data_IF_228112800149
#
_entry.id   IF_228112800149
#
_cell.length_a   1.000
_cell.length_b   1.000
_cell.length_c   1.000
_cell.angle_alpha   90.00
_cell.angle_beta   90.00
_cell.angle_gamma   90.00
#
_symmetry.space_group_name_H-M   'P 1'
#
loop_
_entity.id
_entity.type
_entity.pdbx_description
1 polymer ?
#
# COMPACT_ATOMS: atom_id res chain seq x y z
N UNK A 1 -15.28 -7.19 17.28
CA UNK A 1 -13.89 -6.27 17.05
C UNK A 1 -13.68 -5.54 17.42
N UNK A 2 -12.57 -5.31 18.44
CA UNK A 2 -12.59 -4.13 19.06
C UNK A 2 -11.74 -2.78 18.44
N UNK A 3 -11.71 -2.66 17.61
CA UNK A 3 -11.36 -1.89 16.24
C UNK A 3 -12.14 -0.40 16.29
N UNK A 4 -13.32 -0.01 16.61
CA UNK A 4 -14.02 1.36 16.88
C UNK A 4 -12.87 2.23 17.68
N UNK A 5 -12.83 3.18 16.96
CA UNK A 5 -12.92 4.39 17.23
C UNK A 5 -11.09 4.37 17.60
N UNK A 6 -10.74 2.97 16.92
CA UNK A 6 -9.03 3.45 16.70
C UNK A 6 -8.52 3.96 15.21
N UNK A 7 -7.03 4.16 15.05
CA UNK A 7 -6.95 5.23 13.86
C UNK A 7 -5.93 3.87 13.16
N UNK A 8 -6.01 3.76 11.76
CA UNK A 8 -5.41 3.06 11.13
C UNK A 8 -3.92 3.66 10.34
N UNK A 9 -2.78 3.85 11.15
CA UNK A 9 -2.29 4.80 10.65
C UNK A 9 -0.35 3.68 9.58
N UNK A 10 0.19 2.56 10.43
CA UNK A 10 0.63 1.78 10.04
C UNK A 10 0.36 0.06 10.97
N UNK A 11 1.11 -0.42 10.05
CA UNK A 11 0.88 -2.32 10.63
C UNK A 11 1.63 -2.36 11.70
N UNK A 12 2.06 -2.11 12.28
CA UNK A 12 2.97 -2.13 13.31
C UNK A 12 1.72 -1.81 14.28
N UNK A 13 1.42 -1.16 14.15
CA UNK A 13 0.47 -0.83 15.33
C UNK A 13 -1.27 -2.02 15.92
N UNK A 14 -1.04 -2.69 14.87
CA UNK A 14 -1.78 -4.29 14.73
C UNK A 14 -1.76 -5.28 14.84
N UNK A 15 -2.23 -6.07 16.00
CA UNK A 15 -1.31 -7.63 15.94
C UNK A 15 -2.27 -8.40 14.42
N UNK A 16 -1.31 -9.45 14.11
CA UNK A 16 -1.93 -10.61 13.68
C UNK A 16 -3.36 -10.64 13.48
N UNK A 17 -3.93 -10.95 14.84
CA UNK A 17 -5.33 -11.62 14.37
C UNK A 17 -6.62 -10.18 14.36
N UNK A 18 -6.00 -9.10 14.47
CA UNK A 18 -6.72 -7.91 14.10
C UNK A 18 -6.45 -7.85 12.65
N UNK A 19 -5.82 -7.85 11.98
CA UNK A 19 -4.80 -7.66 10.41
C UNK A 19 -5.86 -9.10 9.86
N UNK A 20 -5.88 -9.94 10.14
CA UNK A 20 -6.88 -11.13 9.65
C UNK A 20 -8.50 -10.96 10.19
N UNK A 21 -8.56 -10.48 10.62
CA UNK A 21 -10.28 -9.85 10.97
C UNK A 21 -10.43 -9.01 9.93
N UNK A 22 -9.06 -7.79 9.48
CA UNK A 22 -9.61 -6.99 8.70
C UNK A 22 -9.73 -7.56 7.48
N UNK A 23 -8.67 -8.27 6.88
CA UNK A 23 -9.48 -9.07 6.02
C UNK A 23 -10.33 -10.28 5.16
N UNK A 24 -10.83 -10.89 6.69
CA UNK A 24 -11.70 -11.37 6.45
C UNK A 24 -13.24 -10.30 6.04
N UNK A 25 -13.34 -9.16 6.82
CA UNK A 25 -14.12 -8.10 6.74
C UNK A 25 -14.13 -7.30 5.13
N UNK A 26 -12.93 -8.16 4.74
CA UNK A 26 -13.25 -7.04 3.70
C UNK A 26 -13.46 -8.01 2.46
N UNK A 27 -13.15 -9.44 2.77
CA UNK A 27 -13.13 -10.51 1.80
C UNK A 27 -15.03 -10.48 1.64
N UNK A 28 -15.62 -10.28 2.73
CA UNK A 28 -17.41 -10.56 3.19
C UNK A 28 -17.88 -8.83 2.70
N UNK A 29 -17.32 -8.16 2.65
CA UNK A 29 -17.46 -7.05 1.79
C UNK A 29 -17.81 -6.64 0.93
N UNK A 30 -16.42 -7.50 0.22
CA UNK A 30 -16.35 -7.79 -1.34
C UNK A 30 -17.56 -8.83 -1.87
N UNK A 31 -17.23 -9.92 -1.38
CA UNK A 31 -18.71 -10.65 -1.90
C UNK A 31 -20.23 -10.00 -1.67
N UNK A 32 -20.93 -9.29 -0.55
CA UNK A 32 -21.92 -8.88 -0.67
C UNK A 32 -21.63 -7.99 -1.87
N UNK A 33 -20.64 -6.84 -1.55
CA UNK A 33 -21.13 -5.82 -3.20
C UNK A 33 -21.07 -6.75 -4.38
N UNK A 34 -20.48 -7.42 -4.66
CA UNK A 34 -20.73 -8.40 -5.83
C UNK A 34 -22.04 -9.52 -6.16
N UNK A 35 -22.75 -9.49 -4.90
CA UNK A 35 -24.16 -10.06 -4.75
C UNK A 35 -24.76 -9.01 -4.82
N UNK A 36 -24.77 -7.76 -4.56
CA UNK A 36 -25.80 -6.74 -5.02
C UNK A 36 -26.42 -6.56 -3.18
N UNK A 37 -25.72 -7.41 -2.34
CA UNK A 37 -25.96 -6.95 -0.89
C UNK A 37 -25.73 -6.26 -0.47
N UNK A 38 -26.78 -4.64 -0.18
CA UNK A 38 -27.07 -3.53 0.48
C UNK A 38 -26.06 -4.12 1.51
N UNK A 39 -25.13 -3.05 2.10
CA UNK A 39 -24.47 -2.99 3.48
C UNK A 39 -23.94 -1.77 3.77
N UNK A 40 -25.14 -0.81 3.99
CA UNK A 40 -25.08 0.68 4.13
C UNK A 40 -25.08 1.30 5.78
N UNK A 41 -24.89 0.26 6.39
CA UNK A 41 -25.09 0.83 8.19
C UNK A 41 -24.31 1.72 8.36
N UNK A 42 -23.72 2.61 8.14
CA UNK A 42 -22.75 3.70 8.21
C UNK A 42 -23.66 4.77 8.10
N UNK A 43 -24.76 5.11 7.89
CA UNK A 43 -25.44 5.77 7.05
C UNK A 43 -25.45 6.78 8.03
N UNK A 44 -25.20 8.32 7.33
CA UNK A 44 -25.03 9.90 7.92
C UNK A 44 -24.24 9.76 8.70
N UNK A 45 -22.95 9.31 8.51
CA UNK A 45 -21.39 9.26 8.86
C UNK A 45 -20.88 10.50 7.62
N UNK A 46 -20.49 11.20 8.12
CA UNK A 46 -19.20 11.74 7.15
C UNK A 46 -17.70 11.89 7.31
N UNK A 47 -17.03 11.66 6.04
CA UNK A 47 -15.56 11.48 6.34
C UNK A 47 -14.98 12.52 5.27
N UNK A 48 -13.79 13.34 5.50
CA UNK A 48 -12.80 14.21 5.57
C UNK A 48 -12.00 12.73 4.85
N UNK A 49 -11.17 13.52 3.18
CA UNK A 49 -10.41 13.05 2.97
C UNK A 49 -9.48 14.40 2.52
N UNK A 50 -7.98 14.03 3.18
CA UNK A 50 -7.24 15.28 2.84
C UNK A 50 -5.94 14.52 2.07
N UNK A 51 -5.73 15.30 1.22
CA UNK A 51 -4.84 15.31 -0.16
C UNK A 51 -3.84 15.72 0.17
N UNK A 52 -2.51 15.78 0.27
CA UNK A 52 -1.71 16.92 -0.21
C UNK A 52 -0.55 16.28 -1.30
N UNK A 53 -0.58 14.75 -1.66
CA UNK A 53 -0.25 14.03 -2.70
C UNK A 53 -1.32 13.18 -3.61
N UNK A 54 -1.69 14.06 -4.59
CA UNK A 54 -2.84 13.28 -5.41
C UNK A 54 -2.80 12.02 -5.87
N UNK A 55 -3.95 11.43 -5.75
CA UNK A 55 -3.91 9.94 -6.08
C UNK A 55 -5.47 9.60 -6.51
N UNK A 56 -5.61 8.93 -7.64
CA UNK A 56 -6.71 8.89 -8.47
C UNK A 56 -7.27 7.55 -7.44
N UNK A 57 -6.32 6.30 -7.20
CA UNK A 57 -6.67 4.61 -6.76
C UNK A 57 -7.32 5.19 -5.36
N UNK A 58 -6.59 6.22 -4.90
CA UNK A 58 -6.86 5.87 -3.52
C UNK A 58 -7.79 7.06 -3.24
N UNK A 59 -7.79 7.82 -3.77
CA UNK A 59 -9.15 9.05 -3.50
C UNK A 59 -10.45 7.38 -3.95
N UNK A 60 -10.35 7.43 -5.41
CA UNK A 60 -11.82 6.74 -5.90
C UNK A 60 -12.10 5.68 -4.91
N UNK A 61 -10.92 4.65 -4.78
CA UNK A 61 -11.30 3.69 -2.96
C UNK A 61 -11.76 4.11 -1.89
N UNK A 62 -11.57 5.41 -1.17
CA UNK A 62 -12.22 5.77 -0.17
C UNK A 62 -13.66 6.30 -0.33
N UNK A 63 -13.81 6.85 -1.30
CA UNK A 63 -15.08 7.48 -1.89
C UNK A 63 -15.92 6.39 -2.04
N UNK A 64 -15.74 5.58 -3.12
CA UNK A 64 -16.71 4.35 -3.78
C UNK A 64 -17.14 3.39 -2.26
N UNK A 65 -15.55 3.07 -1.37
CA UNK A 65 -16.01 2.52 -0.35
C UNK A 65 -17.03 3.66 0.47
N UNK A 66 -17.07 4.61 0.89
CA UNK A 66 -17.57 5.82 2.13
C UNK A 66 -19.00 5.46 1.32
N UNK A 67 -19.43 5.35 0.18
CA UNK A 67 -20.47 5.42 -0.54
C UNK A 67 -21.15 3.85 -0.49
N UNK A 68 -20.79 2.78 -0.49
CA UNK A 68 -21.47 1.98 -0.64
C UNK A 68 -21.85 1.76 1.16
N UNK A 69 -20.79 1.79 2.11
CA UNK A 69 -21.18 2.28 3.42
C UNK A 69 -22.45 3.32 3.74
N UNK A 70 -22.79 4.01 2.67
CA UNK A 70 -23.79 4.31 3.04
C UNK A 70 -23.39 6.16 3.97
N UNK A 71 -21.84 6.44 3.30
CA UNK A 71 -21.42 7.81 4.33
C UNK A 71 -21.45 8.75 3.06
N UNK A 72 -21.34 9.85 3.39
CA UNK A 72 -21.00 11.44 2.65
C UNK A 72 -19.41 11.97 2.54
N UNK A 73 -19.04 11.96 1.97
CA UNK A 73 -17.49 12.77 1.37
C UNK A 73 -17.12 14.07 1.02
N UNK A 74 -16.38 14.36 2.16
CA UNK A 74 -15.55 15.73 1.47
C UNK A 74 -14.05 15.43 1.33
N UNK A 75 -13.87 15.79 -0.18
CA UNK A 75 -12.62 15.68 -0.51
C UNK A 75 -11.90 17.36 -0.59
N UNK A 76 -10.69 17.41 0.70
CA UNK A 76 -10.02 18.12 0.58
C UNK A 76 -8.57 18.33 0.01
N UNK A 77 -8.56 18.67 -1.55
CA UNK A 77 -7.20 18.96 -2.44
C UNK A 77 -6.25 19.81 -2.00
N UNK A 78 -5.24 19.68 -2.47
CA UNK A 78 -3.82 20.31 -1.73
C UNK A 78 -3.86 21.50 -2.12
N UNK A 79 -4.55 22.60 -2.74
CA UNK A 79 -5.10 23.91 -3.23
C UNK A 79 -5.92 24.51 -2.00
N UNK A 80 -6.88 23.88 -1.71
CA UNK A 80 -8.43 23.99 -1.23
C UNK A 80 -8.09 23.91 0.62
N UNK A 81 -6.35 22.93 0.59
CA UNK A 81 -6.34 23.17 2.33
C UNK A 81 -5.69 23.95 2.56
N UNK A 82 -5.27 24.30 3.76
CA UNK A 82 -4.85 24.92 4.94
C UNK A 82 -3.54 24.42 5.31
N UNK A 83 -3.94 23.16 5.46
CA UNK A 83 -3.01 22.40 7.19
C UNK A 83 -1.43 22.88 6.78
N UNK A 84 -1.14 22.62 7.69
CA UNK A 84 0.45 22.99 7.79
C UNK A 84 1.35 24.77 7.43
N UNK A 85 0.01 25.63 6.52
CA UNK A 85 0.39 26.79 6.28
C UNK A 85 -0.48 27.37 6.78
N UNK A 86 -1.68 27.90 6.74
CA UNK A 86 -1.83 29.06 7.95
C UNK A 86 -2.69 28.37 9.20
N UNK A 87 -2.65 27.36 9.21
CA UNK A 87 -3.54 26.19 10.50
C UNK A 87 -2.01 25.38 10.52
N UNK A 88 -2.24 25.25 12.13
CA UNK A 88 -1.76 23.97 12.57
C UNK A 88 -1.76 22.59 11.94
N UNK A 89 -1.39 21.66 12.40
CA UNK A 89 -2.13 20.31 11.78
C UNK A 89 -3.36 19.70 13.24
N UNK A 90 -2.61 20.34 14.45
CA UNK A 90 -3.37 20.26 15.47
C UNK A 90 -4.73 20.99 15.66
N UNK A 91 -4.64 21.86 14.94
CA UNK A 91 -5.55 22.75 15.04
C UNK A 91 -6.56 22.45 14.45
N UNK A 92 -6.45 21.94 12.67
CA UNK A 92 -7.47 21.32 11.90
C UNK A 92 -7.69 20.09 12.43
N UNK A 93 -7.30 19.02 12.89
CA UNK A 93 -7.53 18.14 13.29
C UNK A 93 -8.52 17.91 14.57
N UNK A 94 -8.40 19.16 14.90
CA UNK A 94 -9.21 19.70 16.25
C UNK A 94 -10.95 20.02 15.61
N UNK A 95 -10.67 21.17 14.31
CA UNK A 95 -11.51 21.28 13.49
C UNK A 95 -12.39 20.05 13.33
N UNK A 96 -11.36 19.60 12.43
CA UNK A 96 -12.44 18.38 11.45
C UNK A 96 -12.84 17.00 12.28
N UNK A 97 -12.37 16.69 13.16
CA UNK A 97 -12.84 16.38 14.21
C UNK A 97 -13.77 16.22 15.01
N UNK A 98 -14.58 17.41 14.74
CA UNK A 98 -15.90 17.87 14.78
C UNK A 98 -16.64 17.76 14.42
N UNK A 99 -16.82 17.93 12.82
CA UNK A 99 -17.65 17.55 11.87
C UNK A 99 -18.17 16.12 10.92
N UNK A 100 -16.12 15.52 11.21
CA UNK A 100 -16.41 14.24 10.58
C UNK A 100 -16.56 13.19 11.63
N UNK A 101 -17.14 12.21 11.12
CA UNK A 101 -16.65 10.72 11.93
C UNK A 101 -15.19 10.45 11.38
N UNK A 102 -14.78 10.20 10.78
CA UNK A 102 -13.28 10.01 10.43
C UNK A 102 -12.85 10.68 9.56
N UNK A 103 -11.52 10.67 9.12
CA UNK A 103 -10.36 11.57 8.43
C UNK A 103 -9.28 10.79 7.62
N UNK A 104 -9.07 10.73 6.41
CA UNK A 104 -8.30 9.92 5.43
C UNK A 104 -6.69 11.22 5.08
N UNK A 105 -6.15 10.50 5.46
CA UNK A 105 -5.03 11.77 5.03
C UNK A 105 -3.84 10.73 4.18
N UNK A 106 -3.23 11.42 2.78
CA UNK A 106 -2.06 11.58 2.36
C UNK A 106 -1.57 12.24 2.10
N UNK A 107 -0.47 11.98 2.55
CA UNK A 107 0.37 13.08 1.93
C UNK A 107 2.16 12.72 2.50
N UNK A 108 2.81 13.53 3.31
CA UNK A 108 4.49 13.49 3.49
C UNK A 108 5.10 12.46 4.73
N UNK A 109 5.26 13.43 5.15
CA UNK A 109 5.61 12.61 7.02
C UNK A 109 4.59 12.03 7.57
N UNK A 110 5.03 11.02 8.37
CA UNK A 110 4.14 9.70 9.09
C UNK A 110 3.92 10.61 10.87
N UNK A 111 4.95 11.94 10.88
CA UNK A 111 4.39 12.37 12.01
C UNK A 111 3.35 13.50 11.84
N UNK A 112 2.96 13.43 10.31
CA UNK A 112 2.02 14.38 10.48
C UNK A 112 0.26 13.84 10.46
N UNK A 113 0.27 12.54 9.98
CA UNK A 113 -0.85 11.55 10.04
C UNK A 113 -0.93 11.25 11.87
N UNK A 114 -0.14 10.91 12.33
CA UNK A 114 -0.31 10.69 13.72
C UNK A 114 -0.49 11.92 14.70
N UNK A 115 0.14 13.10 14.15
CA UNK A 115 -0.25 14.55 15.06
C UNK A 115 -1.78 14.18 14.67
N UNK A 116 -2.29 14.44 13.50
CA UNK A 116 -3.70 14.52 13.10
C UNK A 116 -4.60 13.41 14.17
N UNK A 117 -4.11 12.39 13.96
CA UNK A 117 -4.87 10.85 14.98
C UNK A 117 -4.72 11.27 16.59
N UNK A 118 -3.61 12.25 16.53
CA UNK A 118 -3.74 12.35 18.36
C UNK A 118 -4.68 13.34 18.98
N UNK A 119 -5.41 14.45 17.49
CA UNK A 119 -5.80 15.57 17.94
C UNK A 119 -7.30 15.58 17.62
N UNK A 120 -7.70 14.64 16.88
CA UNK A 120 -8.77 14.78 16.09
C UNK A 120 -9.87 14.00 16.92
N UNK A 121 -9.79 13.49 17.49
CA UNK A 121 -10.13 12.88 18.88
C UNK A 121 -11.83 11.57 18.01
N UNK A 122 -11.32 11.52 16.32
CA UNK A 122 -12.37 10.38 15.20
C UNK A 122 -10.79 9.62 14.64
N UNK A 123 -11.74 8.25 14.52
CA UNK A 123 -10.48 8.03 13.35
C UNK A 123 -9.52 8.63 12.32
N UNK A 124 -8.62 8.36 12.10
CA UNK A 124 -7.58 8.61 11.21
C UNK A 124 -6.95 7.69 10.23
N UNK A 125 -7.05 7.72 9.24
CA UNK A 125 -6.68 6.45 8.12
C UNK A 125 -5.51 6.93 7.08
N UNK A 126 -4.43 6.33 7.30
CA UNK A 126 -3.30 7.04 6.13
C UNK A 126 -3.51 6.16 4.92
N UNK A 127 -3.89 7.19 4.28
CA UNK A 127 -3.95 6.94 2.69
C UNK A 127 -2.43 6.60 2.24
N UNK A 128 -1.28 7.04 2.63
CA UNK A 128 -0.33 7.01 2.35
C UNK A 128 0.76 8.15 2.92
N UNK A 129 1.73 8.14 3.32
CA UNK A 129 3.28 8.63 3.86
C UNK A 129 4.44 8.01 3.03
N UNK A 130 5.53 8.99 3.34
CA UNK A 130 7.01 8.76 3.04
C UNK A 130 7.03 6.70 3.52
N UNK A 131 6.70 7.26 4.90
CA UNK A 131 7.07 6.10 5.73
C UNK A 131 6.54 4.46 5.79
N UNK A 132 5.04 4.89 5.27
CA UNK A 132 4.19 3.75 5.48
C UNK A 132 2.57 3.86 4.37
N UNK A 133 1.60 2.86 3.88
CA UNK A 133 1.19 2.97 3.03
C UNK A 133 0.24 1.62 3.62
N UNK A 134 -0.14 1.52 4.51
CA UNK A 134 -0.87 0.32 5.64
C UNK A 134 -2.30 -0.59 4.60
N UNK A 135 -2.94 1.12 3.71
CA UNK A 135 -4.02 0.66 3.30
C UNK A 135 -3.34 -0.69 1.85
N UNK A 136 -2.34 0.07 1.43
CA UNK A 136 -2.07 -1.22 0.19
C UNK A 136 -1.73 -2.31 0.54
N UNK A 137 -1.14 -2.21 1.68
CA UNK A 137 -0.59 -3.67 2.04
C UNK A 137 -2.09 -4.67 2.48
N UNK A 138 -2.75 -4.45 2.71
CA UNK A 138 -3.98 -4.98 3.02
C UNK A 138 -4.65 -5.63 1.69
N UNK A 139 -4.99 -4.64 1.06
CA UNK A 139 -4.76 -5.10 -0.46
C UNK A 139 -4.22 -6.59 -1.21
N UNK A 140 -2.87 -6.27 -0.99
CA UNK A 140 -1.73 -6.71 -1.52
C UNK A 140 -2.11 -8.34 -0.76
N UNK A 141 -2.51 -8.29 0.58
CA UNK A 141 -2.68 -9.52 1.13
C UNK A 141 -4.33 -10.38 1.31
N UNK A 142 -5.13 -9.29 1.09
CA UNK A 142 -6.19 -10.17 0.30
C UNK A 142 -5.92 -10.69 -0.99
N UNK A 143 -5.42 -9.95 -2.00
CA UNK A 143 -5.20 -10.88 -3.32
C UNK A 143 -4.20 -11.54 -3.68
N UNK A 144 -3.42 -11.45 -2.78
CA UNK A 144 -2.61 -12.78 -2.25
C UNK A 144 -3.28 -14.06 -1.64
N UNK A 145 -4.09 -14.11 -0.90
CA UNK A 145 -5.06 -14.51 -0.49
C UNK A 145 -6.01 -15.56 -1.03
N UNK A 146 -6.47 -14.53 -2.12
CA UNK A 146 -7.33 -14.96 -3.13
C UNK A 146 -7.13 -15.71 -3.91
N UNK A 147 -5.78 -15.68 -4.62
CA UNK A 147 -5.08 -16.69 -5.37
C UNK A 147 -4.79 -17.60 -4.78
N UNK A 148 -4.14 -18.00 -3.66
CA UNK A 148 -3.56 -18.83 -3.30
C UNK A 148 -4.10 -19.27 -2.11
N UNK A 149 -5.09 -18.75 -1.91
CA UNK A 149 -5.75 -19.69 -0.64
C UNK A 149 -5.28 -19.43 0.85
N UNK A 150 -4.01 -18.72 0.90
CA UNK A 150 -3.11 -18.39 2.06
C UNK A 150 -1.99 -17.41 2.16
N UNK A 151 -1.92 -16.61 3.55
CA UNK A 151 -0.95 -15.95 3.57
C UNK A 151 0.46 -16.80 3.86
N UNK A 152 0.52 -17.04 5.14
CA UNK A 152 1.71 -17.98 5.86
C UNK A 152 2.33 -18.90 4.88
N UNK A 153 4.11 -18.74 4.69
CA UNK A 153 4.63 -19.53 4.29
C UNK A 153 5.13 -18.98 2.84
N UNK A 154 4.49 -18.10 2.43
CA UNK A 154 4.07 -16.98 0.62
C UNK A 154 5.57 -16.52 1.03
N UNK A 155 6.48 -17.02 -0.32
CA UNK A 155 7.86 -16.26 -0.74
C UNK A 155 7.21 -15.17 -1.20
N UNK A 156 7.25 -14.05 -0.57
CA UNK A 156 7.26 -12.69 -1.46
C UNK A 156 8.57 -11.72 -1.41
N UNK A 157 8.63 -11.62 -2.43
CA UNK A 157 10.00 -11.22 -3.13
C UNK A 157 10.04 -9.20 -3.79
N UNK A 158 9.86 -8.00 -3.00
CA UNK A 158 10.17 -6.84 -3.43
C UNK A 158 11.50 -6.40 -4.25
N UNK A 159 11.94 -5.86 -5.22
CA UNK A 159 12.42 -5.91 -6.34
C UNK A 159 12.43 -3.98 -6.32
N UNK A 160 13.78 -3.73 -6.19
CA UNK A 160 14.03 -2.20 -5.97
C UNK A 160 14.24 -1.43 -4.45
N UNK A 161 13.60 0.10 -4.83
CA UNK A 161 14.23 0.87 -2.88
C UNK A 161 12.81 0.18 -2.18
N UNK A 162 13.68 -0.24 -0.94
CA UNK A 162 12.92 -0.97 -0.19
C UNK A 162 13.29 -0.04 1.20
N UNK A 163 13.61 1.48 0.81
CA UNK A 163 13.86 2.12 2.28
C UNK A 163 12.75 3.01 2.36
N UNK A 164 11.86 2.88 2.21
CA UNK A 164 10.68 3.83 1.81
C UNK A 164 9.50 2.98 2.01
N UNK A 165 7.98 3.85 2.14
CA UNK A 165 6.90 3.49 2.03
C UNK A 165 6.41 2.04 1.65
N UNK A 166 6.10 1.80 0.29
CA UNK A 166 6.44 0.50 0.21
C UNK A 166 6.94 -0.70 0.63
N UNK A 167 8.92 -0.91 1.15
CA UNK A 167 8.81 -1.73 1.30
C UNK A 167 9.12 -1.43 2.99
N UNK A 168 8.62 -0.68 3.61
CA UNK A 168 8.40 -0.79 4.83
C UNK A 168 7.50 -1.21 5.24
N UNK A 169 6.40 -1.23 4.62
CA UNK A 169 5.42 -1.29 5.16
C UNK A 169 5.06 -3.23 4.63
N UNK A 170 5.51 -3.37 3.67
CA UNK A 170 6.04 -4.70 3.12
C UNK A 170 6.55 -5.82 4.02
N UNK A 171 7.73 -5.50 4.48
CA UNK A 171 8.35 -5.53 5.62
C UNK A 171 7.50 -6.02 6.82
N UNK A 172 6.95 -5.04 7.40
CA UNK A 172 6.39 -4.97 8.42
C UNK A 172 4.75 -6.22 8.48
N UNK A 173 3.99 -6.25 7.09
CA UNK A 173 2.72 -6.98 7.01
C UNK A 173 3.31 -8.31 6.68
N UNK A 174 4.44 -8.88 6.33
CA UNK A 174 4.91 -10.02 5.94
C UNK A 174 5.38 -10.26 7.55
N UNK A 175 6.91 -10.13 7.77
CA UNK A 175 6.43 -10.49 9.63
C UNK A 175 5.60 -10.10 10.51
N UNK A 176 4.33 -9.66 10.48
CA UNK A 176 3.40 -9.41 10.95
C UNK A 176 2.30 -10.89 10.62
N UNK A 177 2.06 -11.64 9.82
CA UNK A 177 1.46 -12.14 8.95
C UNK A 177 1.91 -14.30 8.52
N UNK A 178 3.45 -13.68 8.84
CA UNK A 178 3.92 -15.05 8.77
C UNK A 178 4.63 -15.40 7.09
N UNK A 179 4.19 -14.44 6.04
CA UNK A 179 5.36 -14.41 4.98
C UNK A 179 6.82 -14.74 5.43
N UNK A 180 7.33 -15.20 4.17
CA UNK A 180 8.54 -14.81 4.20
C UNK A 180 9.42 -13.75 3.11
N UNK A 181 9.49 -12.89 3.49
CA UNK A 181 10.33 -11.91 2.79
C UNK A 181 11.72 -11.59 2.25
N UNK A 182 11.67 -11.11 1.10
CA UNK A 182 13.23 -10.48 1.12
C UNK A 182 12.74 -9.20 0.31
N UNK A 183 14.01 -8.23 0.57
CA UNK A 183 13.92 -6.88 0.31
C UNK A 183 15.34 -7.40 -1.27
N UNK A 184 15.27 -7.70 -2.61
CA UNK A 184 16.00 -7.43 -3.24
C UNK A 184 16.61 -6.18 -3.84
N UNK A 185 17.42 -5.77 -3.55
CA UNK A 185 17.79 -4.14 -4.00
C UNK A 185 19.73 -3.77 -3.60
N UNK A 186 20.01 -3.40 -4.26
CA UNK A 186 21.41 -2.59 -3.74
C UNK A 186 21.78 -2.46 -2.44
N UNK A 187 22.67 -2.87 -1.71
CA UNK A 187 23.05 -2.44 -0.27
C UNK A 187 22.25 -0.92 0.17
N UNK A 188 22.33 -0.25 -0.70
CA UNK A 188 22.26 1.76 -0.16
C UNK A 188 20.40 1.56 -0.39
N UNK A 189 20.25 0.61 -0.92
CA UNK A 189 18.28 0.87 -0.67
C UNK A 189 17.71 -0.03 -0.41
N UNK A 190 18.55 -0.63 0.94
CA UNK A 190 17.78 -2.10 1.89
C UNK A 190 17.29 -1.06 3.00
N UNK A 191 16.32 -1.48 3.87
CA UNK A 191 15.12 -0.91 4.73
C UNK A 191 16.09 -0.64 5.86
N UNK A 192 15.75 0.53 6.82
CA UNK A 192 16.15 0.92 7.56
C UNK A 192 16.53 -0.56 8.93
N UNK A 193 17.39 -0.23 9.52
CA UNK A 193 18.12 -1.37 10.30
C UNK A 193 17.79 -1.28 11.50
N UNK A 194 17.35 -0.37 12.13
CA UNK A 194 16.00 -0.20 13.44
C UNK A 194 14.51 -0.79 12.96
N UNK A 195 14.12 -0.60 12.02
CA UNK A 195 12.91 -1.49 11.28
C UNK A 195 13.04 -3.05 10.92
N UNK A 196 14.28 -2.89 10.55
CA UNK A 196 14.48 -4.72 10.33
C UNK A 196 14.46 -5.26 11.63
N UNK A 197 15.18 -4.86 12.94
CA UNK A 197 15.55 -5.29 13.96
C UNK A 197 13.62 -5.69 14.50
N UNK A 198 13.02 -4.35 14.72
CA UNK A 198 11.64 -4.34 14.83
C UNK A 198 10.93 -5.55 14.51
N UNK A 199 11.01 -5.56 13.15
CA UNK A 199 10.37 -6.77 12.21
C UNK A 199 11.01 -7.96 12.62
N UNK A 200 12.07 -8.34 12.82
CA UNK A 200 12.74 -9.63 12.96
C UNK A 200 12.06 -10.27 14.50
N UNK A 201 12.07 -9.32 15.48
CA UNK A 201 11.20 -9.66 16.54
C UNK A 201 9.94 -9.92 16.45
N UNK A 202 8.99 -9.34 15.57
CA UNK A 202 7.71 -9.93 15.04
C UNK A 202 7.65 -11.00 14.21
N UNK A 203 8.41 -11.30 13.60
CA UNK A 203 8.95 -12.32 12.70
C UNK A 203 9.38 -14.16 13.21
N UNK A 204 10.08 -13.37 14.48
CA UNK A 204 10.67 -14.66 15.23
C UNK A 204 8.99 -15.39 16.06
N UNK A 205 7.92 -14.62 16.20
CA UNK A 205 6.91 -15.10 16.94
C UNK A 205 5.73 -15.32 16.06
N UNK A 206 5.66 -15.20 14.94
CA UNK A 206 4.72 -15.27 13.83
C UNK A 206 5.45 -16.71 12.84
N UNK A 207 6.63 -16.55 12.96
CA UNK A 207 7.32 -17.70 12.00
C UNK A 207 7.92 -17.19 10.44
N UNK A 208 7.50 -15.87 10.17
CA UNK A 208 8.26 -15.25 9.34
C UNK A 208 9.40 -15.61 9.23
N UNK A 209 10.29 -14.94 7.97
CA UNK A 209 11.79 -14.98 7.83
C UNK A 209 11.83 -13.44 6.95
N UNK A 210 12.71 -12.70 7.65
CA UNK A 210 13.20 -11.52 6.53
C UNK A 210 14.59 -12.01 6.11
N UNK A 211 14.91 -11.84 4.73
CA UNK A 211 15.91 -11.62 3.96
C UNK A 211 16.36 -10.62 2.68
N UNK A 212 17.57 -10.09 2.89
CA UNK A 212 17.87 -8.95 1.95
C UNK A 212 18.74 -9.48 0.90
N UNK A 213 18.57 -9.50 -0.09
CA UNK A 213 19.36 -10.04 -1.39
C UNK A 213 19.60 -8.97 -2.28
N UNK A 214 21.27 -9.06 -2.97
CA UNK A 214 21.67 -8.02 -3.77
C UNK A 214 21.64 -8.87 -5.61
N UNK A 215 20.97 -10.04 -5.26
CA UNK A 215 21.49 -10.83 -6.53
C UNK A 215 19.56 -10.79 -6.63
N UNK A 216 18.97 -10.44 -8.02
CA UNK A 216 17.85 -10.68 -8.38
C UNK A 216 17.54 -12.09 -8.81
N UNK A 217 18.53 -12.46 -9.09
CA UNK A 217 18.43 -14.19 -9.55
C UNK A 217 18.09 -14.60 -8.45
N UNK A 218 19.10 -14.66 -7.63
CA UNK A 218 19.05 -15.32 -6.37
C UNK A 218 17.25 -15.20 -5.42
N UNK A 219 16.92 -14.20 -5.96
CA UNK A 219 15.88 -13.75 -4.56
C UNK A 219 14.69 -13.89 -5.63
N UNK A 220 14.43 -13.68 -6.54
CA UNK A 220 13.45 -14.43 -7.52
C UNK A 220 13.72 -16.20 -7.47
N UNK A 221 14.08 -16.89 -7.36
CA UNK A 221 14.36 -18.88 -7.06
C UNK A 221 13.05 -18.98 -6.08
N UNK A 222 12.05 -19.05 -6.34
CA UNK A 222 11.10 -19.98 -5.34
C UNK A 222 10.48 -18.64 -4.64
N UNK A 223 10.05 -18.17 -5.53
CA UNK A 223 9.17 -16.59 -5.06
C UNK A 223 7.99 -17.39 -5.65
N UNK A 224 6.99 -17.41 -4.82
CA UNK A 224 5.69 -16.92 -5.16
C UNK A 224 5.15 -15.52 -5.85
N UNK A 225 5.72 -14.38 -4.94
CA UNK A 225 5.04 -13.20 -5.46
C UNK A 225 6.50 -12.39 -5.78
N UNK A 226 6.36 -11.84 -7.24
CA UNK A 226 7.66 -10.80 -7.57
C UNK A 226 6.54 -9.50 -7.34
N UNK A 227 6.91 -8.52 -6.52
CA UNK A 227 6.85 -7.11 -6.57
C UNK A 227 7.91 -6.02 -6.36
N UNK A 228 7.16 -4.85 -7.31
CA UNK A 228 8.15 -3.69 -7.47
C UNK A 228 7.53 -2.42 -7.28
N UNK A 229 8.05 -1.34 -7.21
CA UNK A 229 7.32 -0.39 -7.05
C UNK A 229 8.22 0.84 -7.95
N UNK A 230 7.47 2.11 -8.46
CA UNK A 230 7.97 2.96 -9.11
C UNK A 230 9.77 3.08 -8.75
N UNK A 231 10.67 3.35 -9.81
CA UNK A 231 12.36 3.92 -9.05
C UNK A 231 12.15 5.43 -8.27
N UNK A 232 11.35 6.19 -9.11
CA UNK A 232 11.24 7.50 -8.29
C UNK A 232 10.05 7.78 -8.18
N UNK A 233 10.15 8.16 -6.79
CA UNK A 233 8.34 8.61 -6.49
C UNK A 233 8.32 9.71 -6.64
N UNK A 234 7.09 9.82 -6.79
CA UNK A 234 5.87 11.17 -7.30
C UNK A 234 6.55 12.40 -5.89
N UNK A 235 6.88 13.52 -7.14
CA UNK A 235 7.30 14.70 -6.28
C UNK A 235 9.17 14.49 -6.18
N UNK A 236 9.52 13.48 -6.48
CA UNK A 236 11.09 13.50 -6.49
C UNK A 236 11.64 14.16 -7.79
N UNK A 237 13.15 15.13 -7.57
CA UNK A 237 13.54 15.87 -8.77
C UNK A 237 13.99 14.71 -9.79
N UNK A 238 13.87 15.42 -11.00
CA UNK A 238 13.95 14.72 -12.17
C UNK A 238 15.55 14.36 -12.18
N UNK A 239 16.60 15.06 -11.53
CA UNK A 239 17.82 14.63 -11.53
C UNK A 239 18.07 13.53 -10.91
N UNK A 240 17.34 12.83 -10.04
CA UNK A 240 17.18 11.27 -9.20
C UNK A 240 16.94 10.37 -10.06
N UNK A 241 16.77 10.34 -11.12
CA UNK A 241 16.40 9.23 -12.34
C UNK A 241 17.45 8.96 -12.90
N UNK A 242 18.08 9.52 -13.45
CA UNK A 242 19.37 8.99 -14.02
C UNK A 242 20.32 7.87 -12.85
N UNK A 243 20.43 8.43 -11.71
CA UNK A 243 21.32 7.35 -10.58
C UNK A 243 20.12 6.26 -10.10
N UNK A 244 18.67 6.47 -10.22
CA UNK A 244 18.12 5.17 -9.50
C UNK A 244 17.68 4.33 -11.30
N UNK A 245 18.57 4.81 -12.21
CA UNK A 245 17.62 3.68 -13.66
C UNK A 245 18.99 3.04 -13.14
N UNK A 246 20.13 3.48 -13.28
CA UNK A 246 21.30 3.06 -13.15
C UNK A 246 21.49 2.04 -12.12
N UNK A 247 21.00 1.75 -10.89
CA UNK A 247 21.41 1.77 -9.83
C UNK A 247 20.40 -0.20 -9.74
N UNK A 248 18.66 0.44 -9.98
CA UNK A 248 18.15 0.03 -10.18
C UNK A 248 17.60 -1.12 -11.54
N UNK A 249 18.12 -0.56 -12.73
CA UNK A 249 18.18 -1.11 -14.43
C UNK A 249 18.10 -3.10 -13.97
N UNK A 250 19.10 -3.38 -13.17
CA UNK A 250 19.52 -4.51 -12.79
C UNK A 250 18.20 -5.46 -11.99
N UNK A 251 17.45 -4.92 -11.18
CA UNK A 251 16.57 -5.37 -10.44
C UNK A 251 14.83 -5.02 -11.32
N UNK A 252 15.09 -4.90 -12.55
CA UNK A 252 13.64 -5.09 -13.06
C UNK A 252 13.03 -6.34 -13.39
N UNK A 253 11.92 -5.82 -13.28
CA UNK A 253 11.36 -7.57 -13.42
C UNK A 253 11.05 -7.83 -14.84
N UNK A 254 11.41 -9.16 -15.43
CA UNK A 254 11.54 -9.21 -16.43
C UNK A 254 10.59 -10.77 -16.88
N UNK A 255 10.52 -11.55 -18.16
CA UNK A 255 10.03 -12.56 -18.37
C UNK A 255 11.08 -13.52 -17.67
N UNK A 256 12.55 -13.41 -17.60
CA UNK A 256 13.48 -14.47 -16.83
C UNK A 256 13.24 -14.55 -15.49
N UNK A 257 13.06 -13.53 -14.98
CA UNK A 257 13.30 -14.03 -13.43
C UNK A 257 11.50 -14.36 -13.20
N UNK A 258 10.17 -13.53 -14.02
CA UNK A 258 9.07 -14.83 -13.63
C UNK A 258 9.57 -16.12 -13.94
N UNK A 259 10.22 -16.48 -14.72
CA UNK A 259 10.23 -18.41 -15.63
C UNK A 259 11.63 -18.48 -13.93
N UNK A 260 12.12 -17.64 -13.63
CA UNK A 260 13.17 -18.60 -12.71
C UNK A 260 12.21 -18.62 -11.61
N UNK A 261 11.39 -17.49 -10.97
CA UNK A 261 10.34 -17.69 -10.05
C UNK A 261 9.37 -19.21 -9.95
N UNK A 262 8.74 -19.16 -11.31
CA UNK A 262 8.32 -20.69 -11.62
C UNK A 262 6.65 -19.80 -12.38
N UNK A 263 6.20 -21.23 -13.18
CA UNK A 263 5.11 -20.76 -13.49
C UNK A 263 4.01 -20.76 -12.72
N UNK A 264 3.88 -20.72 -11.67
CA UNK A 264 2.57 -20.29 -10.50
C UNK A 264 3.02 -19.02 -9.70
N UNK A 265 3.74 -18.75 -10.02
CA UNK A 265 4.35 -17.15 -9.11
C UNK A 265 3.79 -15.94 -10.08
N UNK A 266 3.29 -15.29 -9.36
CA UNK A 266 2.68 -13.89 -9.62
C UNK A 266 3.24 -12.61 -9.63
N UNK A 267 2.85 -11.98 -10.73
CA UNK A 267 3.57 -10.23 -10.05
C UNK A 267 2.40 -9.61 -9.64
N UNK A 268 2.81 -8.59 -8.78
CA UNK A 268 2.14 -7.40 -8.09
C UNK A 268 2.87 -6.11 -8.50
N UNK A 269 1.92 -5.08 -8.27
CA UNK A 269 2.76 -3.59 -8.33
C UNK A 269 0.87 -2.90 -7.26
N UNK A 270 2.09 -1.74 -6.71
CA UNK A 270 0.72 -1.06 -6.28
C UNK A 270 0.56 0.22 -7.49
N UNK A 271 1.16 -0.12 -8.11
CA UNK A 271 0.44 1.09 -9.82
C UNK A 271 1.00 2.78 -9.50
N UNK A 272 0.75 3.33 -9.79
CA UNK A 272 1.33 3.47 -11.22
C UNK A 272 3.04 2.34 -11.73
N UNK A 273 2.71 1.74 -12.90
CA UNK A 273 3.98 1.52 -13.29
C UNK A 273 4.26 2.41 -14.76
N UNK A 274 5.74 1.59 -15.07
CA UNK A 274 6.33 2.42 -16.01
C UNK A 274 6.72 1.28 -16.74
N UNK A 275 5.70 0.40 -17.52
CA UNK A 275 5.80 -0.84 -18.27
C UNK A 275 5.65 -0.47 -19.71
N UNK A 276 5.66 0.82 -20.25
CA UNK A 276 5.39 1.04 -21.51
C UNK A 276 6.20 2.71 -21.58
N UNK A 277 5.59 3.40 -23.02
CA UNK A 277 5.38 4.74 -23.46
C UNK A 277 4.02 5.32 -23.30
N UNK A 278 2.91 4.87 -22.90
CA UNK A 278 1.84 5.39 -23.10
C UNK A 278 1.63 6.54 -22.17
N UNK A 279 2.12 6.93 -20.76
CA UNK A 279 2.11 7.97 -19.93
C UNK A 279 2.98 8.72 -20.61
N UNK A 280 2.79 10.29 -20.03
CA UNK A 280 3.87 11.33 -20.10
C UNK A 280 5.06 10.98 -19.80
N UNK A 281 5.37 10.66 -18.13
CA UNK A 281 6.20 10.42 -17.85
C UNK A 281 7.05 9.18 -18.59
N UNK A 282 6.41 8.05 -18.28
CA UNK A 282 6.95 7.15 -19.02
C UNK A 282 7.83 7.18 -20.29
N UNK A 283 7.00 7.96 -21.80
CA UNK A 283 7.30 8.28 -22.68
C UNK A 283 8.96 9.13 -22.39
N UNK A 284 8.59 10.44 -21.57
CA UNK A 284 9.67 11.43 -21.91
C UNK A 284 11.10 10.76 -21.11
N UNK A 285 10.78 9.97 -19.98
CA UNK A 285 12.31 9.50 -19.26
C UNK A 285 12.68 8.26 -20.34
N UNK A 286 12.09 7.45 -20.94
CA UNK A 286 11.95 6.41 -22.21
C UNK A 286 12.86 6.88 -22.89
N UNK A 287 11.85 7.79 -23.46
CA UNK A 287 13.15 8.81 -24.41
C UNK A 287 14.62 8.96 -24.20
N UNK A 288 14.43 9.82 -22.82
CA UNK A 288 15.58 10.43 -22.36
C UNK A 288 16.92 9.40 -21.88
N UNK A 289 16.27 8.04 -21.31
CA UNK A 289 17.18 7.21 -20.89
C UNK A 289 17.20 6.26 -21.66
N UNK A 290 16.66 6.53 -23.09
CA UNK A 290 16.77 4.86 -24.07
C UNK A 290 16.26 3.33 -23.85
N UNK A 291 15.27 3.67 -23.26
CA UNK A 291 14.55 2.80 -22.16
C UNK A 291 13.39 2.39 -22.67
N UNK A 292 12.63 1.08 -23.15
CA UNK A 292 10.93 0.79 -23.07
C UNK A 292 10.22 0.98 -21.80
N UNK A 293 11.06 0.28 -21.13
CA UNK A 293 10.09 0.18 -19.60
C UNK A 293 11.19 0.22 -18.52
N UNK A 294 10.71 0.14 -17.33
CA UNK A 294 11.40 0.95 -16.01
C UNK A 294 11.60 -0.14 -15.06
N UNK A 295 10.69 0.07 -14.36
CA UNK A 295 10.58 -0.86 -13.16
C UNK A 295 10.24 -2.73 -13.48
N UNK A 296 9.18 -2.59 -13.82
CA UNK A 296 8.48 -4.21 -15.00
C UNK A 296 8.79 -4.15 -16.61
N UNK A 297 8.64 -5.02 -17.38
CA UNK A 297 8.52 -5.05 -18.66
C UNK A 297 6.74 -5.22 -19.09
N UNK A 298 6.61 -4.66 -20.14
CA UNK A 298 5.22 -4.60 -20.56
C UNK A 298 4.69 -6.13 -20.46
N UNK A 299 5.31 -7.22 -21.52
CA UNK A 299 5.02 -8.39 -21.42
C UNK A 299 4.78 -8.87 -20.01
N UNK A 300 5.53 -8.51 -18.78
CA UNK A 300 4.72 -9.09 -17.79
C UNK A 300 4.07 -8.63 -16.87
N UNK A 301 3.81 -7.24 -17.02
CA UNK A 301 2.87 -6.40 -16.54
C UNK A 301 1.37 -6.71 -17.69
N UNK A 302 1.27 -7.09 -18.77
CA UNK A 302 0.14 -7.44 -19.40
C UNK A 302 0.05 -9.14 -19.44
N UNK A 303 1.18 -9.81 -18.59
CA UNK A 303 1.65 -11.17 -18.88
C UNK A 303 0.23 -11.62 -18.15
N UNK A 304 0.16 -13.29 -18.32
CA UNK A 304 -1.17 -13.60 -17.72
C UNK A 304 -0.92 -14.20 -15.92
N UNK A 305 0.53 -13.92 -15.35
CA UNK A 305 1.20 -14.00 -13.90
C UNK A 305 0.73 -12.28 -13.33
N UNK A 306 0.11 -11.45 -14.35
CA UNK A 306 -0.38 -10.40 -13.76
C UNK A 306 -1.25 -10.04 -12.66
N UNK A 307 -1.28 -9.85 -11.86
CA UNK A 307 -2.45 -9.96 -10.85
C UNK A 307 -2.84 -8.29 -9.91
N UNK A 308 -2.21 -7.22 -11.04
CA UNK A 308 -2.12 -6.08 -10.51
C UNK A 308 -3.74 -5.80 -10.74
N UNK A 309 -4.48 -5.70 -11.24
CA UNK A 309 -5.46 -5.03 -11.41
C UNK A 309 -6.62 -5.71 -10.40
N UNK A 310 -6.59 -6.68 -9.92
CA UNK A 310 -7.06 -7.82 -8.71
C UNK A 310 -6.73 -7.19 -7.47
N UNK A 311 -5.36 -6.40 -7.53
CA UNK A 311 -4.49 -5.99 -6.39
C UNK A 311 -4.76 -4.10 -6.00
N UNK A 312 -5.50 -3.80 -7.19
CA UNK A 312 -6.14 -2.71 -7.72
C UNK A 312 -7.35 -2.52 -6.68
N UNK A 313 -8.54 -3.04 -7.05
CA UNK A 313 -9.57 -3.58 -7.25
C UNK A 313 -9.26 -3.82 -5.16
N UNK A 314 -8.87 -4.69 -5.01
CA UNK A 314 -8.83 -5.16 -3.42
C UNK A 314 -8.35 -3.94 -2.29
N UNK A 315 -8.07 -2.69 -3.39
CA UNK A 315 -7.65 -1.79 -2.74
C UNK A 315 -9.22 -0.84 -2.13
N UNK A 316 -9.94 -1.13 -2.61
CA UNK A 316 -11.13 -0.62 -2.11
C UNK A 316 -12.03 -0.97 -1.62
N UNK A 317 -12.22 -2.64 -1.26
CA UNK A 317 -12.52 -3.34 -0.42
C UNK A 317 -12.09 -3.37 1.24
N UNK A 318 -10.60 -3.54 1.37
CA UNK A 318 -9.74 -3.75 2.20
C UNK A 318 -9.54 -1.90 2.89
N UNK A 319 -10.01 -1.23 2.25
CA UNK A 319 -10.33 0.27 2.65
C UNK A 319 -12.00 0.63 3.41
N UNK A 320 -12.39 -0.07 2.42
CA UNK A 320 -14.15 -0.36 3.26
C UNK A 320 -14.24 -1.00 4.60
N UNK A 321 -12.94 -2.29 4.80
CA UNK A 321 -13.03 -2.91 5.85
C UNK A 321 -12.78 -2.15 7.01
N UNK A 322 -11.48 -1.33 6.59
CA UNK A 322 -10.87 -0.62 7.82
C UNK A 322 -11.94 0.50 8.45
N UNK A 323 -12.53 1.24 7.17
CA UNK A 323 -13.58 2.37 7.58
C UNK A 323 -14.71 1.70 8.74
N UNK A 324 -15.29 0.87 8.17
CA UNK A 324 -16.54 0.13 8.80
C UNK A 324 -15.89 -0.54 10.31
N UNK A 325 -14.96 -1.15 10.14
CA UNK A 325 -14.11 -1.80 11.82
C UNK A 325 -13.77 -0.40 12.64
N UNK A 326 -13.52 0.52 12.08
CA UNK A 326 -13.22 1.60 13.03
C UNK A 326 -14.08 2.69 13.53
N UNK A 327 -15.43 2.65 12.18
CA UNK A 327 -16.43 3.49 12.81
C UNK A 327 -17.48 2.78 13.12
N UNK A 328 -17.02 1.35 13.69
CA UNK A 328 -18.60 0.87 14.86
C UNK A 328 -19.06 -0.28 13.96
N UNK A 329 -18.95 -0.42 12.55
CA UNK A 329 -19.95 -1.66 11.76
C UNK A 329 -20.39 -2.36 12.62
N UNK A 330 -22.05 -3.08 12.21
CA UNK A 330 -21.84 -3.73 12.94
C UNK A 330 -22.81 -4.59 12.16
N UNK A 331 -22.56 -5.94 11.67
CA UNK A 331 -23.42 -6.97 10.65
C UNK A 331 -24.75 -7.38 11.14
#
# INVERSE_FOLDING_TARGET
MELKNRSFLKLLDYTPAEIGQLLELAADLKAKKKAGIRHDQLRGKNIALIFEKTSTRTRCSFEVAAHDLGMEVTYLDPSGSQIGKKESIADTARVLGRMFDGIEYRGYGQQIVEELAHYAGVPVWNGLTNEFHPTQILADFLTIQEHFGHLKGIHFVYFGDARYNMGNSLMVGCAKMGLHFTACAPKKYQPDAALVEQCQDIAAQTGATLSFEEDPVKAAKGADVLYTDVWVSMGEPVEVWAERIHDLAPYQINQDLMNIAGPDAVFMHCLPAYHDHKTTVGKEMGERFGRDAMEVTDEVFEGPQSIVFDEAENRMHTIKAVMAATLGYQE
#
